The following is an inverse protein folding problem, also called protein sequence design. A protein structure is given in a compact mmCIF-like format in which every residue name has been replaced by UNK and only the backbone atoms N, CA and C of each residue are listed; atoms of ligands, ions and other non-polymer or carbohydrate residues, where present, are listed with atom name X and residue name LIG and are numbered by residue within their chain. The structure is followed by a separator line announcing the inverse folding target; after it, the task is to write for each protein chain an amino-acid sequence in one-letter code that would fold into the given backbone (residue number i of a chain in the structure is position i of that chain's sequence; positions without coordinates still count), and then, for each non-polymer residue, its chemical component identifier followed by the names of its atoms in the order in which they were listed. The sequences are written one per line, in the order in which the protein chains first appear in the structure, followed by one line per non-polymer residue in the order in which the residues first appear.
data_IF_804520941349
#
_entry.id   IF_804520941349
#
_cell.length_a   1.000
_cell.length_b   1.000
_cell.length_c   1.000
_cell.angle_alpha   90.00
_cell.angle_beta   90.00
_cell.angle_gamma   90.00
#
_symmetry.space_group_name_H-M   'P 1'
#
loop_
_entity.id
_entity.type
_entity.pdbx_description
1 polymer ?
#
# COMPACT_ATOMS: atom_id res chain seq x y z
N UNK A 1 -11.06 6.75 -7.70
CA UNK A 1 -9.44 6.22 -7.43
C UNK A 1 -8.98 5.94 -7.90
N UNK A 2 -8.99 4.66 -8.63
CA UNK A 2 -7.56 3.91 -9.05
C UNK A 2 -7.39 5.16 -10.26
N UNK A 3 -8.08 5.52 -10.89
CA UNK A 3 -7.38 5.84 -12.12
C UNK A 3 -7.25 7.38 -12.23
N UNK A 4 -7.95 8.03 -11.09
CA UNK A 4 -7.38 9.34 -10.53
C UNK A 4 -5.62 9.29 -10.39
N UNK A 5 -5.50 7.96 -9.53
CA UNK A 5 -4.19 7.91 -8.55
C UNK A 5 -2.80 7.14 -10.50
N UNK A 6 -3.38 6.25 -10.79
CA UNK A 6 -2.69 6.38 -12.22
C UNK A 6 -2.46 7.68 -12.96
N UNK A 7 -3.57 8.48 -13.60
CA UNK A 7 -3.63 9.73 -13.79
C UNK A 7 -2.35 10.47 -12.94
N UNK A 8 -2.59 10.84 -11.85
CA UNK A 8 -1.58 11.66 -11.26
C UNK A 8 -0.50 11.28 -10.93
N UNK A 9 0.04 9.70 -11.31
CA UNK A 9 1.58 9.31 -11.17
C UNK A 9 2.35 9.63 -12.24
N UNK A 10 1.67 9.60 -13.80
CA UNK A 10 2.08 10.24 -14.78
C UNK A 10 1.96 11.79 -15.35
N UNK A 11 1.63 12.77 -13.97
CA UNK A 11 1.66 13.68 -13.72
C UNK A 11 2.84 14.13 -13.36
N UNK A 12 3.44 12.82 -12.06
CA UNK A 12 4.39 13.49 -11.13
C UNK A 12 5.69 13.42 -11.83
N UNK A 13 6.33 14.84 -11.26
CA UNK A 13 7.86 14.99 -11.91
C UNK A 13 8.89 14.39 -11.27
N UNK A 14 8.74 13.51 -10.14
CA UNK A 14 9.72 13.11 -9.46
C UNK A 14 10.07 11.51 -9.69
N UNK A 15 10.95 11.29 -9.32
CA UNK A 15 11.75 9.86 -9.29
C UNK A 15 10.69 8.70 -8.37
N UNK A 16 10.21 9.01 -7.47
CA UNK A 16 9.75 8.70 -6.52
C UNK A 16 8.12 8.46 -6.56
N UNK A 17 7.00 8.17 -6.27
CA UNK A 17 5.56 8.30 -6.06
C UNK A 17 5.37 7.96 -4.70
N UNK A 18 5.33 9.13 -3.65
CA UNK A 18 4.98 9.04 -2.32
C UNK A 18 3.54 8.92 -2.33
N UNK A 19 2.87 8.05 -1.87
CA UNK A 19 1.03 8.26 -1.27
C UNK A 19 0.96 8.55 -0.18
N UNK A 20 -0.33 9.69 0.27
CA UNK A 20 -0.94 10.22 1.20
C UNK A 20 -2.14 10.33 1.01
N UNK A 21 -3.13 9.79 2.27
CA UNK A 21 -4.43 9.49 2.32
C UNK A 21 -4.75 11.10 3.34
N UNK A 22 -5.77 11.92 2.44
CA UNK A 22 -6.05 13.17 2.97
C UNK A 22 -6.65 13.37 4.33
N UNK A 23 -7.13 12.19 4.76
CA UNK A 23 -7.67 12.32 6.48
C UNK A 23 -6.45 11.49 7.27
N UNK A 24 -5.12 11.33 7.01
CA UNK A 24 -3.92 10.67 7.93
C UNK A 24 -2.86 12.24 7.35
N UNK A 25 -1.92 11.78 9.12
CA UNK A 25 -1.06 12.73 8.75
C UNK A 25 0.58 12.23 9.15
N UNK A 26 0.87 12.79 7.96
CA UNK A 26 2.29 12.56 7.52
C UNK A 26 3.48 12.79 8.61
N UNK A 27 4.19 12.60 9.22
CA UNK A 27 5.14 12.85 10.05
C UNK A 27 6.27 13.84 9.13
N UNK A 28 6.93 14.84 9.84
CA UNK A 28 7.79 15.88 8.40
C UNK A 28 8.80 15.21 8.25
N UNK A 29 10.01 14.15 8.63
CA UNK A 29 10.92 13.18 8.50
C UNK A 29 10.23 11.92 7.26
N UNK A 30 8.95 11.57 7.03
CA UNK A 30 8.39 10.50 6.76
C UNK A 30 9.32 10.30 5.37
N UNK A 31 9.03 11.39 4.14
CA UNK A 31 9.47 11.30 2.88
C UNK A 31 11.20 11.20 2.87
N UNK A 32 12.15 11.52 3.67
CA UNK A 32 13.01 11.78 3.98
C UNK A 32 13.79 10.45 4.20
N UNK A 33 13.72 9.80 5.28
CA UNK A 33 13.62 8.42 6.26
C UNK A 33 13.22 7.43 5.21
N UNK A 34 12.04 7.75 4.55
CA UNK A 34 11.95 6.64 3.39
C UNK A 34 12.66 6.53 2.29
N UNK A 35 12.80 7.36 1.63
CA UNK A 35 13.86 7.60 0.53
C UNK A 35 15.02 7.05 1.23
N UNK A 36 16.11 7.23 2.40
CA UNK A 36 17.40 7.36 2.40
C UNK A 36 17.14 5.67 2.56
N UNK A 37 15.71 5.01 3.40
CA UNK A 37 15.64 3.39 3.76
C UNK A 37 16.30 2.92 2.15
N UNK A 38 14.85 3.22 0.83
CA UNK A 38 15.15 2.56 0.21
C UNK A 38 16.18 2.60 -1.00
N UNK A 39 17.26 3.80 -0.66
CA UNK A 39 18.64 3.63 -1.06
C UNK A 39 19.56 2.69 -0.71
N UNK A 40 19.57 3.14 0.52
CA UNK A 40 20.23 2.33 1.08
C UNK A 40 20.14 0.43 1.34
N UNK A 41 19.04 0.35 0.71
CA UNK A 41 18.34 -1.16 0.89
C UNK A 41 18.38 -1.70 -0.21
N UNK A 42 18.80 -0.82 -1.34
CA UNK A 42 18.42 -1.22 -2.94
C UNK A 42 16.89 -1.76 -3.01
N UNK A 43 16.16 -0.99 -2.01
CA UNK A 43 14.50 -1.32 -2.50
C UNK A 43 13.96 -0.66 -3.35
N UNK A 44 12.37 -1.03 -4.17
CA UNK A 44 11.96 -0.24 -5.22
C UNK A 44 10.69 0.12 -4.44
N UNK A 45 10.02 -0.35 -3.61
CA UNK A 45 9.38 0.35 -2.86
C UNK A 45 9.22 0.07 -1.16
N UNK A 46 9.19 1.16 -0.65
CA UNK A 46 9.02 0.68 1.21
C UNK A 46 7.19 1.42 1.41
N UNK A 47 7.12 0.78 2.85
CA UNK A 47 5.58 1.46 3.70
C UNK A 47 6.56 1.67 4.98
N UNK A 48 6.08 2.48 5.68
CA UNK A 48 6.34 2.56 7.64
C UNK A 48 4.76 1.86 7.94
N UNK A 49 5.68 1.64 9.13
CA UNK A 49 4.07 1.62 10.38
C UNK A 49 3.80 2.78 10.83
N UNK A 50 2.08 2.69 11.33
CA UNK A 50 1.47 3.71 11.34
C UNK A 50 1.39 3.91 13.09
N UNK A 51 1.47 4.96 13.80
CA UNK A 51 0.20 5.19 14.88
C UNK A 51 -1.37 5.01 14.60
N UNK A 52 -1.91 4.43 15.17
CA UNK A 52 -3.64 4.49 14.87
C UNK A 52 -3.91 5.55 16.18
N UNK A 53 -4.98 6.74 14.90
CA UNK A 53 -4.98 8.18 16.18
C UNK A 53 -6.02 7.69 17.09
N UNK A 54 -6.43 6.74 17.09
CA UNK A 54 -7.59 5.99 18.33
C UNK A 54 -7.19 5.48 18.99
N UNK A 55 -6.45 4.47 18.13
CA UNK A 55 -5.89 2.89 19.42
C UNK A 55 -4.45 3.77 19.69
N UNK A 56 -4.21 4.19 19.36
CA UNK A 56 -2.81 4.81 19.91
C UNK A 56 -1.61 3.72 19.48
N UNK A 57 -1.99 2.51 18.50
CA UNK A 57 -1.21 1.19 18.73
C UNK A 57 -0.31 1.56 17.28
N UNK A 58 0.86 0.69 17.28
CA UNK A 58 1.52 0.81 16.18
C UNK A 58 0.86 -0.26 15.08
N UNK A 59 0.91 0.03 14.00
CA UNK A 59 -0.23 -0.66 12.90
C UNK A 59 1.01 -0.78 11.64
N UNK A 60 1.46 -2.19 11.23
CA UNK A 60 0.98 -3.38 11.53
C UNK A 60 1.60 -3.39 12.85
N UNK A 61 1.25 -5.04 13.41
CA UNK A 61 1.44 -4.85 14.82
C UNK A 61 2.56 -6.21 14.92
N UNK A 62 1.89 -7.59 15.29
CA UNK A 62 2.31 -8.63 15.32
C UNK A 62 3.18 -8.60 13.86
N UNK A 63 2.13 -8.74 12.71
CA UNK A 63 2.64 -8.97 11.57
C UNK A 63 3.43 -8.27 10.97
N UNK A 64 3.87 -7.53 11.15
CA UNK A 64 5.57 -6.57 10.92
C UNK A 64 6.38 -6.89 11.34
N UNK A 65 6.47 -8.15 12.08
CA UNK A 65 7.63 -9.69 12.84
C UNK A 65 7.73 -10.31 11.78
N UNK A 66 6.75 -10.99 10.90
CA UNK A 66 6.89 -11.75 9.94
C UNK A 66 7.22 -11.59 8.52
N UNK A 67 7.65 -12.58 7.68
CA UNK A 67 7.73 -11.60 6.37
C UNK A 67 6.91 -11.58 5.60
N UNK A 68 7.20 -10.13 4.92
CA UNK A 68 6.07 -9.73 4.00
C UNK A 68 5.26 -10.63 3.00
N UNK A 69 6.36 -11.66 2.58
CA UNK A 69 5.78 -12.60 1.17
C UNK A 69 4.83 -13.69 1.85
N UNK A 70 5.32 -14.40 3.25
CA UNK A 70 4.25 -14.88 3.89
C UNK A 70 3.35 -14.31 4.32
N UNK A 71 3.37 -13.08 4.81
CA UNK A 71 1.69 -12.39 5.30
C UNK A 71 0.95 -11.85 4.21
N UNK A 72 1.33 -11.62 3.04
CA UNK A 72 0.91 -11.22 1.51
C UNK A 72 0.00 -12.39 1.14
N UNK A 73 0.10 -13.58 1.57
CA UNK A 73 -0.50 -14.83 1.26
C UNK A 73 -2.34 -14.16 1.73
N UNK A 74 -2.57 -13.65 2.96
CA UNK A 74 -3.30 -13.96 3.63
C UNK A 74 -3.87 -12.17 3.99
N UNK A 75 -3.45 -11.39 3.54
CA UNK A 75 -3.68 -9.77 4.09
C UNK A 75 -2.86 -9.11 3.37
N UNK A 76 -3.19 -7.63 2.74
CA UNK A 76 -2.10 -6.62 3.07
C UNK A 76 -1.55 -6.29 4.01
N UNK A 77 -0.21 -6.53 4.03
CA UNK A 77 0.53 -6.54 5.03
C UNK A 77 1.38 -4.58 4.87
N UNK A 78 0.70 -4.11 4.07
CA UNK A 78 1.29 -2.23 3.87
C UNK A 78 0.16 -1.52 3.95
N UNK A 79 0.59 -0.53 4.70
CA UNK A 79 -0.06 0.89 4.42
C UNK A 79 -0.19 1.74 3.70
N UNK A 80 -1.48 1.45 2.79
CA UNK A 80 -1.46 2.07 1.45
C UNK A 80 -0.88 3.88 1.68
N UNK A 81 -1.13 4.43 2.42
CA UNK A 81 -1.15 5.77 2.75
C UNK A 81 0.37 6.19 3.64
N UNK A 82 1.09 5.21 3.08
CA UNK A 82 2.77 5.46 3.81
C UNK A 82 3.15 4.84 2.33
N UNK A 83 2.53 4.17 1.51
CA UNK A 83 3.85 4.07 0.32
C UNK A 83 4.71 4.90 -0.34
N UNK A 84 6.15 4.79 -0.53
CA UNK A 84 6.52 5.30 -1.31
C UNK A 84 7.59 3.97 -2.52
N UNK A 85 7.11 4.47 -3.37
CA UNK A 85 7.96 3.50 -4.63
C UNK A 85 8.58 4.25 -5.76
N UNK A 86 9.46 3.74 -6.28
CA UNK A 86 10.14 3.84 -7.47
C UNK A 86 9.16 4.27 -8.69
N UNK A 87 8.64 5.57 -9.06
CA UNK A 87 7.75 5.58 -10.77
C UNK A 87 8.42 4.74 -11.59
N UNK A 88 9.83 4.53 -12.40
CA UNK A 88 9.68 3.72 -13.26
C UNK A 88 9.04 2.25 -13.07
N UNK A 89 9.50 1.74 -11.68
CA UNK A 89 9.04 0.45 -11.01
C UNK A 89 6.96 0.12 -11.21
N UNK A 90 6.44 2.04 -10.79
CA UNK A 90 5.34 1.34 -10.50
C UNK A 90 4.39 1.88 -11.80
N UNK A 91 5.37 2.08 -13.03
CA UNK A 91 5.05 2.51 -14.23
C UNK A 91 4.97 1.19 -14.99
N UNK A 92 5.86 0.38 -14.64
CA UNK A 92 6.47 -1.06 -15.77
C UNK A 92 5.49 -2.41 -14.67
N UNK A 93 5.28 -2.08 -13.21
CA UNK A 93 3.89 -3.20 -13.24
C UNK A 93 2.21 -2.67 -13.89
N UNK A 94 2.24 -1.24 -14.59
CA UNK A 94 1.03 -0.82 -15.33
C UNK A 94 0.77 0.15 -14.12
N UNK A 95 0.99 0.14 -13.34
CA UNK A 95 0.23 1.19 -12.25
C UNK A 95 -0.58 0.64 -11.09
N UNK A 96 -1.53 0.86 -10.65
CA UNK A 96 -3.21 0.55 -9.89
C UNK A 96 -3.95 -0.36 -11.14
N UNK A 97 -4.34 -1.60 -11.04
CA UNK A 97 -5.03 -2.15 -11.62
C UNK A 97 -6.31 -1.65 -11.82
N UNK A 98 -7.05 -1.29 -12.84
CA UNK A 98 -8.39 -0.68 -12.89
C UNK A 98 -9.51 -1.25 -12.39
N UNK A 99 -9.35 -2.69 -12.61
CA UNK A 99 -10.11 -3.93 -12.58
C UNK A 99 -10.84 -3.55 -10.91
N UNK A 100 -9.79 -3.60 -10.06
CA UNK A 100 -9.70 -3.60 -8.59
C UNK A 100 -10.21 -2.18 -8.17
N UNK A 101 -11.76 -2.20 -7.94
CA UNK A 101 -11.96 -1.14 -7.45
C UNK A 101 -12.34 -1.02 -5.80
N UNK A 102 -11.89 -2.10 -5.26
CA UNK A 102 -11.65 -2.15 -3.58
C UNK A 102 -9.84 -2.61 -3.85
N UNK A 103 -9.74 -3.25 -2.83
CA UNK A 103 -8.01 -3.87 -2.59
C UNK A 103 -7.40 -3.43 -3.72
N UNK A 104 -6.91 -2.40 -4.39
CA UNK A 104 -6.14 -1.58 -5.39
C UNK A 104 -4.74 -2.07 -5.11
N UNK A 105 -4.90 -1.34 -3.84
CA UNK A 105 -3.47 -1.66 -2.91
C UNK A 105 -2.69 -2.92 -2.81
N UNK A 106 -3.65 -3.73 -2.24
CA UNK A 106 -3.29 -4.97 -1.72
C UNK A 106 -3.08 -5.53 -3.26
N UNK A 107 -3.51 -5.17 -4.38
CA UNK A 107 -2.80 -6.11 -6.05
C UNK A 107 -2.11 -5.46 -5.98
N UNK A 108 -1.39 -3.89 -6.13
CA UNK A 108 0.03 -3.61 -6.60
C UNK A 108 0.89 -4.28 -5.53
N UNK A 109 0.78 -4.48 -4.13
CA UNK A 109 1.66 -5.16 -3.05
C UNK A 109 2.09 -6.37 -3.82
N UNK A 110 0.84 -7.05 -4.01
CA UNK A 110 0.75 -8.71 -4.46
C UNK A 110 1.75 -8.23 -5.17
N UNK A 111 1.52 -7.66 -7.11
CA UNK A 111 2.17 -7.54 -7.79
C UNK A 111 3.82 -7.48 -7.91
N UNK A 112 4.17 -6.49 -6.80
CA UNK A 112 5.88 -6.16 -6.49
C UNK A 112 5.78 -7.20 -6.00
N UNK A 113 5.21 -8.04 -5.03
CA UNK A 113 6.01 -9.29 -4.12
C UNK A 113 5.88 -10.26 -5.50
N UNK A 114 5.15 -10.91 -6.25
CA UNK A 114 5.14 -11.88 -7.17
C UNK A 114 6.35 -11.54 -8.04
N UNK A 115 6.53 -10.44 -8.25
CA UNK A 115 7.49 -9.87 -9.55
C UNK A 115 8.83 -10.15 -8.76
N UNK A 116 8.80 -10.26 -7.54
CA UNK A 116 10.43 -10.34 -7.05
C UNK A 116 10.76 -9.12 -6.51
N UNK A 117 10.08 -8.24 -6.92
CA UNK A 117 10.88 -6.65 -6.26
C UNK A 117 11.04 -6.52 -5.00
N UNK A 118 12.33 -5.84 -4.29
CA UNK A 118 12.70 -5.30 -3.64
C UNK A 118 11.72 -4.27 -2.40
N UNK A 119 10.87 -5.17 -1.84
CA UNK A 119 9.80 -4.18 -0.74
C UNK A 119 10.09 -4.99 0.99
N UNK A 120 10.29 -3.49 1.32
CA UNK A 120 10.41 -3.72 3.07
C UNK A 120 9.17 -2.74 3.60
N UNK A 121 8.64 -3.08 5.14
CA UNK A 121 8.16 -1.85 5.86
C UNK A 121 9.37 -1.55 6.56
N UNK A 122 9.78 0.08 6.59
CA UNK A 122 10.28 0.74 7.63
C UNK A 122 9.84 0.63 9.00
N UNK A 123 10.59 0.46 10.17
CA UNK A 123 10.00 0.17 11.63
C UNK A 123 9.68 1.35 12.20
N UNK A 124 10.22 2.28 11.72
CA UNK A 124 9.43 3.50 12.43
C UNK A 124 7.92 3.92 12.25
N UNK A 125 7.00 4.22 12.98
CA UNK A 125 5.79 4.69 12.69
C UNK A 125 5.99 6.59 12.67
N UNK A 126 6.07 6.58 10.99
CA UNK A 126 6.03 7.94 10.33
C UNK A 126 4.64 8.10 10.00
N UNK A 127 3.69 7.78 10.19
CA UNK A 127 2.45 8.15 9.96
C UNK A 127 1.02 7.80 11.06
N UNK A 128 0.68 8.88 11.14
CA UNK A 128 -0.77 8.49 11.93
C UNK A 128 -1.64 8.35 11.12
N UNK A 129 -2.45 7.46 11.49
CA UNK A 129 -3.47 6.47 10.38
C UNK A 129 -4.80 7.11 11.24
N UNK A 130 -5.51 7.59 10.55
CA UNK A 130 -7.03 7.59 10.86
C UNK A 130 -7.97 6.17 10.82
N UNK A 131 -8.54 6.21 11.86
CA UNK A 131 -9.63 4.72 11.84
C UNK A 131 -10.99 4.93 11.60
N UNK A 132 -11.46 6.18 11.80
CA UNK A 132 -12.43 6.50 12.39
C UNK A 132 -13.33 6.74 10.36
N UNK A 133 -14.72 5.84 10.26
CA UNK A 133 -15.23 6.15 8.77
C UNK A 133 -14.35 5.58 7.40
N UNK A 134 -13.54 4.55 7.74
CA UNK A 134 -13.12 4.26 6.90
C UNK A 134 -13.80 2.94 5.81
N UNK A 135 -13.75 3.36 4.58
CA UNK A 135 -14.22 2.96 3.49
C UNK A 135 -14.31 1.51 3.65
N UNK A 136 -13.62 0.70 4.12
CA UNK A 136 -13.08 -0.37 4.59
C UNK A 136 -14.09 -1.22 5.22
N UNK A 137 -14.58 -0.19 6.24
CA UNK A 137 -15.44 -0.54 7.37
C UNK A 137 -16.71 -0.47 7.17
N UNK A 138 -17.40 0.11 5.56
CA UNK A 138 -18.64 0.46 4.89
C UNK A 138 -18.60 -0.82 3.79
N UNK A 139 -17.78 -1.33 3.29
CA UNK A 139 -17.67 -1.52 2.10
C UNK A 139 -17.05 -3.28 2.65
N UNK A 140 -16.95 -3.56 3.69
CA UNK A 140 -16.74 -4.85 4.23
C UNK A 140 -16.33 -6.50 3.17
N UNK A 141 -18.03 -6.49 2.58
CA UNK A 141 -18.40 -7.43 1.56
C UNK A 141 -17.42 -7.11 0.52
N UNK A 142 -17.49 -6.32 -0.16
CA UNK A 142 -16.86 -6.01 -1.78
C UNK A 142 -14.63 -6.09 -1.22
N UNK A 143 -14.98 -5.48 -0.12
CA UNK A 143 -13.27 -5.01 0.07
C UNK A 143 -12.55 -6.69 0.50
N UNK A 144 -13.68 -7.86 0.79
CA UNK A 144 -12.88 -9.13 1.37
C UNK A 144 -13.65 -9.71 -0.45
N UNK A 145 -14.23 -9.21 -1.12
CA UNK A 145 -14.73 -10.06 -2.39
C UNK A 145 -12.77 -10.25 -3.25
N UNK A 146 -12.85 -8.08 -3.20
CA UNK A 146 -11.79 -8.23 -3.74
C UNK A 146 -10.06 -8.67 -3.45
N UNK A 147 -10.30 -8.32 -2.67
CA UNK A 147 -9.07 -8.94 -1.26
C UNK A 147 -8.99 -10.72 -1.79
N UNK A 148 -10.16 -10.78 -1.92
CA UNK A 148 -10.11 -13.13 -2.34
C UNK A 148 -9.36 -12.74 -4.02
N UNK A 149 -9.87 -12.08 -4.69
CA UNK A 149 -9.46 -12.36 -5.83
C UNK A 149 -7.51 -11.99 -5.91
N UNK A 150 -7.52 -11.14 -5.09
CA UNK A 150 -5.86 -10.35 -4.80
C UNK A 150 -5.16 -12.07 -4.41
N UNK A 151 -6.02 -12.93 -3.56
CA UNK A 151 -5.29 -14.07 -3.15
C UNK A 151 -4.81 -15.07 -4.01
N UNK A 152 -6.17 -15.17 -4.80
CA UNK A 152 -6.50 -16.42 -5.50
C UNK A 152 -5.92 -16.13 -6.88
N UNK A 153 -5.31 -14.94 -6.89
CA UNK A 153 -4.54 -14.45 -8.51
C UNK A 153 -6.25 -14.86 -9.21
N UNK A 154 -7.42 -14.04 -9.06
CA UNK A 154 -8.23 -14.26 -10.27
C UNK A 154 -8.77 -12.38 -10.42
N UNK A 155 -9.25 -12.53 -11.48
CA UNK A 155 -9.95 -10.83 -12.21
C UNK A 155 -10.99 -11.16 -11.67
N UNK A 156 -11.36 -10.23 -10.99
CA UNK A 156 -12.78 -9.34 -10.26
C UNK A 156 -14.09 -9.25 -11.25
N UNK A 157 -15.41 -10.11 -10.92
CA UNK A 157 -15.92 -10.06 -12.01
C UNK A 157 -17.17 -8.99 -10.70
N UNK A 158 -17.79 -7.74 -11.80
CA UNK A 158 -18.89 -7.23 -11.18
C UNK A 158 -20.09 -7.97 -10.72
N UNK A 159 -20.25 -9.04 -11.87
CA UNK A 159 -21.61 -9.10 -12.00
C UNK A 159 -21.27 -10.80 -10.43
N UNK A 160 -20.38 -10.96 -9.33
CA UNK A 160 -20.35 -11.68 -8.92
C UNK A 160 -21.09 -10.70 -6.99
N UNK A 161 -20.94 -9.70 -7.29
CA UNK A 161 -21.18 -8.91 -5.90
C UNK A 161 -22.72 -8.53 -6.00
#
# INVERSE_FOLDING_TARGET
LTKSLNFLSHKAGGSFLGRQDADDISLESRLEKQINFIQKNNLDACSTRAIGMSSKSKIPSLSYYLPVKYVSKYKNPFIHGTLVIKKNIFHLLGGYDEKFYFAQDYKLMSDLISGNYNVKILKDPLYLLNQTNNISNINKFEQKYYADCVRKNLIPNKNEL
#
